data_IF_124727875397
#
_entry.id   IF_124727875397
#
_cell.length_a   1.000
_cell.length_b   1.000
_cell.length_c   1.000
_cell.angle_alpha   90.00
_cell.angle_beta   90.00
_cell.angle_gamma   90.00
#
_symmetry.space_group_name_H-M   'P 1'
#
loop_
_entity.id
_entity.type
_entity.pdbx_description
1 polymer ?
#
# COMPACT_ATOMS: atom_id res chain seq x y z
N UNK A 1 -11.09 4.07 -25.06
CA UNK A 1 -10.82 3.97 -23.60
C UNK A 1 -12.26 2.70 -22.88
N UNK A 2 -11.59 1.81 -22.05
CA UNK A 2 -12.88 0.82 -21.30
C UNK A 2 -13.34 1.68 -20.26
N UNK A 3 -14.41 2.58 -20.54
CA UNK A 3 -15.10 3.14 -19.49
C UNK A 3 -15.59 2.15 -18.54
N UNK A 4 -14.62 2.21 -17.07
CA UNK A 4 -14.49 1.38 -15.82
C UNK A 4 -15.32 2.14 -14.84
N UNK A 5 -16.78 1.56 -14.24
CA UNK A 5 -17.48 2.51 -13.69
C UNK A 5 -17.03 2.35 -11.69
N UNK A 6 -16.22 1.36 -11.62
CA UNK A 6 -15.61 1.53 -10.79
C UNK A 6 -15.15 2.20 -10.17
N UNK A 7 -15.19 2.46 -8.70
CA UNK A 7 -14.34 3.75 -7.88
C UNK A 7 -13.46 3.01 -6.98
N UNK A 8 -12.79 3.12 -7.17
CA UNK A 8 -11.45 2.97 -5.86
C UNK A 8 -11.30 3.81 -5.08
N UNK A 9 -11.22 3.75 -3.88
CA UNK A 9 -10.28 4.81 -2.81
C UNK A 9 -9.29 4.49 -2.60
N UNK A 10 -8.02 5.25 -2.90
CA UNK A 10 -6.38 4.89 -3.08
C UNK A 10 -6.24 5.79 -1.78
N UNK A 11 -5.14 5.38 -0.70
CA UNK A 11 -4.43 6.24 0.34
C UNK A 11 -2.57 6.41 -0.44
N UNK A 12 -1.95 7.15 0.07
CA UNK A 12 -0.48 7.67 0.01
C UNK A 12 -0.81 7.53 -1.84
N UNK A 13 -1.28 8.35 -2.13
CA UNK A 13 -1.08 8.96 -3.84
C UNK A 13 0.08 9.79 -4.53
N UNK A 14 0.35 10.62 -3.45
CA UNK A 14 1.46 11.12 -3.84
C UNK A 14 2.70 10.87 -4.71
N UNK A 15 3.31 9.68 -4.34
CA UNK A 15 4.49 9.39 -4.59
C UNK A 15 4.67 8.07 -4.64
N UNK A 16 5.82 7.49 -4.95
CA UNK A 16 5.99 5.76 -5.08
C UNK A 16 5.28 4.81 -5.44
N UNK A 17 4.73 3.98 -5.06
CA UNK A 17 4.24 3.16 -5.23
C UNK A 17 2.26 3.74 -5.52
N UNK A 18 1.93 4.34 -4.82
CA UNK A 18 0.44 4.77 -4.71
C UNK A 18 0.32 5.90 -5.69
N UNK A 19 1.46 6.47 -6.09
CA UNK A 19 1.30 7.47 -7.09
C UNK A 19 1.39 6.35 -8.77
N UNK A 20 1.86 5.42 -8.87
CA UNK A 20 1.73 4.72 -9.92
C UNK A 20 0.68 3.50 -9.89
N UNK A 21 0.23 3.24 -8.65
CA UNK A 21 -1.28 2.37 -8.91
C UNK A 21 -2.15 3.54 -9.27
N UNK A 22 -2.31 5.03 -9.18
CA UNK A 22 -3.63 5.64 -8.99
C UNK A 22 -3.05 6.17 -11.05
N UNK A 23 -2.06 6.18 -11.33
CA UNK A 23 -1.60 6.26 -12.89
C UNK A 23 -1.81 5.22 -13.76
N UNK A 24 -2.01 3.83 -12.83
CA UNK A 24 -2.45 2.54 -13.80
C UNK A 24 -4.12 2.65 -13.76
N UNK A 25 -5.16 2.61 -12.19
CA UNK A 25 -6.15 2.86 -12.10
C UNK A 25 -6.69 3.72 -13.34
N UNK A 26 -6.59 5.20 -13.35
CA UNK A 26 -6.55 6.16 -14.17
C UNK A 26 -6.73 5.45 -15.79
N UNK A 27 -5.44 5.04 -16.32
CA UNK A 27 -5.14 4.40 -17.32
C UNK A 27 -6.21 3.62 -18.01
N UNK A 28 -6.65 2.25 -16.81
CA UNK A 28 -7.73 1.17 -16.71
C UNK A 28 -8.71 1.97 -16.73
N UNK A 29 -9.85 3.13 -16.86
CA UNK A 29 -10.82 4.01 -16.76
C UNK A 29 -11.26 3.47 -15.34
N UNK A 30 -10.87 3.73 -14.64
CA UNK A 30 -11.46 3.28 -12.80
C UNK A 30 -12.07 4.82 -12.93
N UNK A 31 -12.79 5.07 -11.69
CA UNK A 31 -12.90 6.23 -10.86
C UNK A 31 -12.09 6.47 -9.77
N UNK A 32 -11.07 7.27 -9.51
CA UNK A 32 -10.23 7.25 -8.37
C UNK A 32 -10.51 8.48 -6.87
N UNK A 33 -10.57 7.67 -5.97
CA UNK A 33 -10.63 8.67 -4.97
C UNK A 33 -9.16 8.97 -4.57
N UNK A 34 -7.98 9.77 -4.60
CA UNK A 34 -6.72 9.39 -4.32
C UNK A 34 -6.77 10.27 -3.03
N UNK A 35 -6.11 9.59 -1.64
CA UNK A 35 -5.86 10.49 -0.42
C UNK A 35 -4.23 10.40 -0.16
N UNK A 36 -3.89 11.51 0.68
CA UNK A 36 -2.66 11.64 0.92
C UNK A 36 -2.62 12.94 2.91
N UNK A 37 -1.72 12.49 2.81
CA UNK A 37 -1.63 13.52 4.26
C UNK A 37 -1.61 14.95 3.89
N UNK A 38 -0.56 15.20 2.54
CA UNK A 38 -0.46 16.60 2.30
C UNK A 38 -1.34 17.30 1.12
N UNK A 39 -2.40 17.75 1.30
CA UNK A 39 -2.99 18.53 0.29
C UNK A 39 -2.14 19.09 -0.97
N UNK A 40 -1.01 19.95 -0.75
CA UNK A 40 -0.09 20.57 -1.13
C UNK A 40 0.18 19.49 -2.08
N UNK A 41 0.78 18.70 -1.84
CA UNK A 41 1.47 17.92 -2.37
C UNK A 41 1.06 16.83 -3.72
N UNK A 42 -0.62 16.84 -3.50
CA UNK A 42 -1.41 16.16 -4.08
C UNK A 42 -1.63 16.92 -5.22
N UNK A 43 -2.27 18.59 -4.74
CA UNK A 43 -2.77 19.74 -6.41
C UNK A 43 -1.66 19.58 -7.06
N UNK A 44 0.17 19.76 -6.61
CA UNK A 44 1.13 19.96 -7.77
C UNK A 44 1.35 18.81 -8.62
N UNK A 45 1.07 17.73 -7.81
CA UNK A 45 1.09 16.25 -8.98
C UNK A 45 0.31 15.76 -9.63
N UNK A 46 -0.83 16.13 -9.49
CA UNK A 46 -2.02 15.79 -9.53
C UNK A 46 -3.13 16.57 -10.78
N UNK A 47 -2.45 17.81 -10.38
CA UNK A 47 -3.33 18.65 -11.29
C UNK A 47 -3.15 18.06 -12.75
N UNK A 48 -2.04 17.67 -13.46
CA UNK A 48 -1.88 17.32 -14.50
C UNK A 48 -2.77 15.90 -15.14
N UNK A 49 -2.80 15.13 -14.40
CA UNK A 49 -3.86 14.13 -14.27
C UNK A 49 -5.64 14.36 -14.31
N UNK A 50 -5.77 15.69 -12.83
CA UNK A 50 -7.23 16.10 -13.16
C UNK A 50 -7.27 16.81 -14.25
N UNK A 51 -6.50 17.58 -15.15
CA UNK A 51 -6.59 17.97 -16.30
C UNK A 51 -6.80 16.61 -17.30
N UNK A 52 -6.04 15.91 -17.32
CA UNK A 52 -6.22 15.02 -18.60
C UNK A 52 -7.47 13.93 -18.42
N UNK A 53 -7.85 13.29 -16.98
CA UNK A 53 -8.58 12.99 -16.40
C UNK A 53 -10.69 13.20 -16.02
N UNK A 54 -10.14 14.50 -15.57
CA UNK A 54 -11.78 15.31 -15.49
C UNK A 54 -12.21 14.91 -14.32
N UNK A 55 -13.40 14.14 -14.18
CA UNK A 55 -14.09 13.60 -13.33
C UNK A 55 -13.44 12.45 -12.62
N UNK A 56 -12.91 11.46 -13.57
CA UNK A 56 -12.53 10.16 -13.12
C UNK A 56 -11.42 10.23 -11.92
N UNK A 57 -10.60 11.56 -11.54
CA UNK A 57 -9.96 11.83 -10.51
C UNK A 57 -10.61 13.07 -9.23
N UNK A 58 -10.84 12.41 -7.88
CA UNK A 58 -11.06 13.05 -7.06
C UNK A 58 -9.86 12.98 -5.92
N UNK A 59 -9.54 13.89 -5.08
CA UNK A 59 -8.58 13.70 -4.37
C UNK A 59 -8.55 14.74 -2.79
N UNK A 60 -8.52 14.06 -1.62
CA UNK A 60 -8.55 14.53 0.02
C UNK A 60 -7.28 14.52 0.69
N UNK A 61 -7.15 15.52 1.71
CA UNK A 61 -6.26 15.28 2.32
C UNK A 61 -6.94 14.75 3.37
N UNK A 62 -5.83 13.05 3.74
CA UNK A 62 -6.14 12.48 5.04
C UNK A 62 -5.09 12.02 5.66
N UNK A 63 -4.95 12.69 7.12
CA UNK A 63 -4.01 12.22 7.81
C UNK A 63 -4.65 10.64 8.45
N UNK A 64 -3.54 9.73 8.31
CA UNK A 64 -3.87 8.19 9.00
C UNK A 64 -3.36 8.58 10.88
N UNK A 65 -3.14 9.92 11.05
CA UNK A 65 -2.58 10.01 12.60
C UNK A 65 -3.78 11.08 13.44
N UNK A 66 -4.87 11.57 11.85
CA UNK A 66 -5.82 12.56 12.12
C UNK A 66 -6.79 11.58 13.18
N UNK A 67 -7.50 11.77 15.11
CA UNK A 67 -8.07 10.94 15.63
C UNK A 67 -9.60 11.13 14.90
N UNK A 68 -9.70 11.67 13.96
CA UNK A 68 -11.25 12.23 13.16
C UNK A 68 -11.52 11.16 11.82
N UNK A 69 -10.18 10.53 11.50
CA UNK A 69 -9.99 9.44 10.67
C UNK A 69 -11.16 8.63 10.12
N UNK A 70 -11.66 8.06 11.28
CA UNK A 70 -13.13 7.15 10.92
C UNK A 70 -13.76 7.74 10.39
N UNK A 71 -14.39 9.43 11.08
CA UNK A 71 -15.63 10.43 10.69
C UNK A 71 -15.33 10.59 9.23
N UNK A 72 -14.04 11.63 8.85
CA UNK A 72 -13.39 11.74 7.71
C UNK A 72 -13.72 10.55 6.12
N UNK A 73 -13.28 9.51 6.64
CA UNK A 73 -13.37 8.17 5.62
C UNK A 73 -14.77 7.90 6.08
N UNK A 74 -15.31 7.64 7.05
CA UNK A 74 -17.31 7.73 7.05
C UNK A 74 -18.10 8.67 6.00
N UNK A 75 -17.38 10.05 5.72
CA UNK A 75 -17.81 10.94 4.79
C UNK A 75 -17.40 10.63 3.90
N UNK A 76 -16.83 10.64 3.05
CA UNK A 76 -16.26 9.88 1.90
C UNK A 76 -17.08 8.45 1.57
N UNK A 77 -17.02 7.85 2.35
CA UNK A 77 -17.69 6.25 2.13
C UNK A 77 -19.68 6.77 1.88
N UNK A 78 -19.79 8.16 2.20
CA UNK A 78 -21.15 8.74 1.64
C UNK A 78 -21.42 9.37 0.56
N UNK A 79 -20.46 9.97 0.58
CA UNK A 79 -20.15 10.74 -0.96
C UNK A 79 -20.07 9.87 -2.44
N UNK A 80 -19.37 9.13 -1.62
CA UNK A 80 -18.75 7.44 -3.07
C UNK A 80 -19.28 6.14 -2.62
N UNK A 81 -19.69 5.52 -3.57
CA UNK A 81 -19.46 4.18 -3.52
C UNK A 81 -18.55 3.42 -3.65
N UNK A 82 -17.43 2.84 -2.90
CA UNK A 82 -16.35 2.46 -3.08
C UNK A 82 -16.24 0.89 -3.57
N UNK A 83 -16.19 0.43 -4.96
CA UNK A 83 -15.65 -1.22 -5.25
C UNK A 83 -14.49 -1.70 -4.81
N UNK A 84 -13.37 -0.51 -4.83
CA UNK A 84 -12.27 -1.02 -4.46
C UNK A 84 -11.55 -0.18 -3.26
N UNK A 85 -11.16 -0.66 -2.91
CA UNK A 85 -10.02 0.40 -1.71
C UNK A 85 -8.51 -0.15 -1.56
N UNK A 86 -7.52 0.53 -2.10
CA UNK A 86 -6.00 0.61 -2.04
C UNK A 86 -5.15 0.89 -1.04
N UNK A 87 -4.95 0.54 -0.31
CA UNK A 87 -4.06 1.05 1.08
C UNK A 87 -2.55 1.22 0.63
N UNK A 88 -2.30 2.23 -0.03
CA UNK A 88 -0.30 2.39 -0.24
C UNK A 88 0.23 3.14 1.03
N UNK A 89 -0.18 4.04 1.67
CA UNK A 89 0.08 5.47 2.52
C UNK A 89 1.25 4.40 3.87
N UNK A 90 2.20 4.44 3.83
CA UNK A 90 3.18 3.68 5.04
C UNK A 90 4.05 4.55 5.31
N UNK A 91 4.92 4.35 6.30
CA UNK A 91 6.54 5.04 6.41
C UNK A 91 7.26 4.47 7.55
N UNK A 92 8.04 4.93 6.85
CA UNK A 92 9.85 3.60 7.27
C UNK A 92 10.80 4.89 8.28
N UNK A 93 10.58 4.26 9.56
CA UNK A 93 12.07 4.96 10.24
C UNK A 93 13.20 3.91 10.26
N UNK A 94 14.17 4.38 10.16
CA UNK A 94 15.61 3.61 9.99
C UNK A 94 16.43 4.08 11.58
N UNK A 95 16.74 2.03 12.33
CA UNK A 95 17.74 2.30 13.29
C UNK A 95 17.23 1.17 13.97
N UNK A 96 18.36 0.78 14.72
CA UNK A 96 18.22 -0.46 15.28
C UNK A 96 17.51 -0.50 16.55
N UNK A 97 16.02 -1.46 16.64
CA UNK A 97 14.93 -1.91 17.16
C UNK A 97 15.60 -1.72 18.53
N UNK A 98 16.19 -1.90 19.23
CA UNK A 98 16.92 -2.30 20.38
C UNK A 98 16.89 -1.14 21.49
N UNK A 99 17.08 -0.05 20.25
CA UNK A 99 17.61 1.66 20.67
C UNK A 99 16.83 2.61 19.90
N UNK A 100 15.76 2.12 19.28
CA UNK A 100 14.79 3.46 18.80
C UNK A 100 14.18 3.89 19.56
N UNK A 101 13.45 4.94 19.36
CA UNK A 101 12.69 5.52 20.24
C UNK A 101 10.96 5.47 20.34
N UNK A 102 10.75 5.31 21.36
CA UNK A 102 9.75 5.08 21.75
C UNK A 102 8.20 5.27 20.83
N UNK A 103 8.26 6.67 20.55
CA UNK A 103 7.65 7.31 19.47
C UNK A 103 7.85 7.23 18.06
N UNK A 104 8.97 6.63 17.56
CA UNK A 104 9.27 6.34 16.23
C UNK A 104 8.60 4.92 15.79
N UNK A 105 8.72 3.78 16.99
CA UNK A 105 8.18 2.86 16.92
C UNK A 105 6.24 3.02 16.94
N UNK A 106 6.17 3.91 17.60
CA UNK A 106 4.90 4.11 17.70
C UNK A 106 3.72 4.79 16.37
N UNK A 107 4.65 5.76 15.97
CA UNK A 107 4.08 6.39 14.53
C UNK A 107 3.84 5.36 13.85
N UNK A 108 5.40 4.37 13.63
CA UNK A 108 5.10 3.37 12.38
C UNK A 108 3.97 2.97 12.60
N UNK A 109 3.62 2.11 13.75
CA UNK A 109 2.09 0.92 14.13
C UNK A 109 1.07 2.22 14.32
N UNK A 110 1.01 3.35 14.25
CA UNK A 110 -0.38 3.66 14.07
C UNK A 110 -0.70 4.43 12.58
N UNK A 111 0.57 4.20 11.88
CA UNK A 111 0.33 4.92 10.49
C UNK A 111 0.28 3.58 9.74
N UNK A 112 0.94 2.34 9.65
CA UNK A 112 0.98 1.27 9.07
C UNK A 112 0.00 0.52 9.36
N UNK A 113 0.05 0.39 10.78
CA UNK A 113 -1.45 -0.22 11.25
C UNK A 113 -2.77 0.01 11.42
N UNK A 114 -2.81 0.44 12.35
CA UNK A 114 -4.04 0.85 12.93
C UNK A 114 -4.62 2.30 11.97
N UNK A 115 -3.95 2.85 11.20
CA UNK A 115 -4.40 4.22 10.40
C UNK A 115 -5.18 3.31 8.93
N UNK A 116 -4.32 2.11 8.67
CA UNK A 116 -4.97 1.22 7.61
C UNK A 116 -6.06 0.54 8.00
N UNK A 117 -6.12 0.07 9.27
CA UNK A 117 -7.35 -0.72 9.75
C UNK A 117 -9.00 0.18 9.69
N UNK A 118 -8.09 1.19 10.27
CA UNK A 118 -9.41 1.82 10.62
C UNK A 118 -10.21 2.42 8.78
N UNK A 119 -9.53 2.72 8.22
CA UNK A 119 -9.34 2.84 6.80
C UNK A 119 -10.23 1.66 6.18
N UNK A 120 -9.88 0.11 6.40
CA UNK A 120 -10.38 -1.05 5.91
C UNK A 120 -11.55 -1.05 6.37
N UNK A 121 -12.10 -0.87 7.99
CA UNK A 121 -13.16 -0.94 8.47
C UNK A 121 -14.10 -0.15 7.89
N UNK A 122 -13.96 1.39 7.92
CA UNK A 122 -15.12 2.33 7.43
C UNK A 122 -15.39 1.95 6.02
N UNK A 123 -14.73 1.19 5.05
CA UNK A 123 -14.66 1.02 3.79
C UNK A 123 -15.51 0.26 3.84
N UNK A 124 -15.19 -1.18 4.26
CA UNK A 124 -15.86 -3.09 4.24
C UNK A 124 -17.37 -2.45 4.73
N UNK A 125 -17.82 -1.30 5.64
CA UNK A 125 -19.31 -0.98 5.92
C UNK A 125 -19.94 -0.95 4.66
N UNK A 126 -19.67 -0.17 3.94
CA UNK A 126 -19.97 0.35 2.35
C UNK A 126 -20.05 -1.21 1.86
N UNK A 127 -19.26 -2.19 1.74
CA UNK A 127 -18.78 -3.08 0.85
C UNK A 127 -19.42 -4.25 1.11
N UNK A 128 -20.05 -4.37 2.86
CA UNK A 128 -21.63 -5.66 2.89
C UNK A 128 -22.45 -5.01 2.80
N UNK A 129 -23.18 -3.81 3.21
CA UNK A 129 -24.54 -3.68 2.00
C UNK A 129 -24.55 -4.38 0.55
N UNK A 130 -23.46 -4.12 0.12
CA UNK A 130 -23.65 -4.40 -1.87
C UNK A 130 -23.16 -5.79 -1.65
N UNK A 131 -22.46 -6.39 -0.34
CA UNK A 131 -21.90 -7.82 -0.84
C UNK A 131 -21.06 -8.26 -1.59
N UNK A 132 -20.37 -7.17 -2.32
CA UNK A 132 -19.05 -7.40 -2.81
C UNK A 132 -18.42 -6.33 -2.64
N UNK A 133 -16.72 -6.81 -2.75
CA UNK A 133 -15.64 -5.14 -2.62
C UNK A 133 -14.41 -6.13 -3.38
N UNK A 134 -13.04 -5.57 -3.14
CA UNK A 134 -11.76 -5.71 -3.13
C UNK A 134 -10.73 -5.01 -2.52
N UNK A 135 -10.34 -5.23 -1.49
CA UNK A 135 -9.29 -4.58 -1.11
C UNK A 135 -7.94 -4.98 -0.97
N UNK A 136 -6.60 -4.49 -1.44
CA UNK A 136 -5.54 -4.12 -1.46
C UNK A 136 -4.45 -3.62 -0.75
N UNK A 137 -3.80 -4.30 -0.09
CA UNK A 137 -2.79 -3.56 1.17
C UNK A 137 -1.46 -3.70 0.64
N UNK A 138 -0.44 -2.54 0.64
CA UNK A 138 0.48 -2.86 0.54
C UNK A 138 1.24 -3.01 1.57
N UNK A 139 1.54 -4.18 1.76
CA UNK A 139 2.76 -4.54 2.22
C UNK A 139 4.27 -4.54 2.61
N UNK A 140 5.04 -5.61 2.85
CA UNK A 140 6.15 -5.71 2.75
C UNK A 140 6.91 -7.51 3.00
N UNK A 141 7.93 -7.43 1.93
CA UNK A 141 8.35 -9.07 2.18
C UNK A 141 9.25 -8.84 3.46
N UNK A 142 9.89 -7.98 4.26
CA UNK A 142 9.83 -7.46 5.65
C UNK A 142 9.07 -8.21 7.30
N UNK A 143 7.98 -8.19 6.58
CA UNK A 143 7.00 -8.84 7.42
C UNK A 143 7.02 -10.15 8.03
N UNK A 144 7.60 -11.14 7.11
CA UNK A 144 7.85 -12.05 7.03
C UNK A 144 9.19 -12.43 7.45
N UNK A 145 10.41 -11.79 7.04
CA UNK A 145 12.06 -11.76 7.10
C UNK A 145 12.55 -10.67 7.83
N UNK A 146 13.16 -10.85 8.87
CA UNK A 146 14.08 -10.29 9.58
C UNK A 146 14.58 -9.20 8.80
N UNK A 147 14.76 -8.15 9.08
CA UNK A 147 16.43 -7.36 8.18
C UNK A 147 16.75 -6.13 9.44
N UNK A 148 18.00 -6.24 9.45
CA UNK A 148 18.68 -5.03 10.47
C UNK A 148 18.80 -3.66 10.31
N UNK A 149 17.84 -3.07 10.65
CA UNK A 149 17.67 -1.10 11.01
C UNK A 149 16.60 -1.05 10.67
N UNK A 150 15.19 -2.29 10.31
CA UNK A 150 14.34 -1.73 9.97
C UNK A 150 13.41 -2.71 10.71
N UNK A 151 13.78 -3.30 11.66
CA UNK A 151 12.92 -4.04 12.87
C UNK A 151 11.74 -3.54 13.20
N UNK A 152 11.59 -2.37 13.61
CA UNK A 152 10.01 -1.83 14.30
C UNK A 152 8.84 -1.58 12.90
N UNK A 153 9.64 -1.45 11.46
CA UNK A 153 8.86 -1.34 10.09
C UNK A 153 8.38 -2.62 9.80
N UNK A 154 9.30 -3.55 10.18
CA UNK A 154 9.05 -5.10 9.79
C UNK A 154 7.57 -5.59 10.65
N UNK A 155 7.94 -5.25 11.98
CA UNK A 155 6.92 -6.32 13.26
C UNK A 155 5.83 -5.09 12.68
N UNK A 156 5.45 -3.75 12.38
CA UNK A 156 4.30 -3.13 11.84
C UNK A 156 3.52 -3.90 10.71
N UNK A 157 4.46 -3.83 9.64
CA UNK A 157 4.28 -4.33 9.01
C UNK A 157 3.69 -6.17 8.83
N UNK A 158 4.28 -6.82 9.50
CA UNK A 158 3.65 -8.26 10.12
C UNK A 158 2.44 -7.89 10.85
N UNK A 159 1.98 -6.77 11.65
CA UNK A 159 1.10 -6.90 12.24
C UNK A 159 -0.43 -6.18 11.26
N UNK A 160 -0.03 -5.53 10.61
CA UNK A 160 -0.64 -5.60 9.25
C UNK A 160 -1.13 -6.67 8.59
N UNK A 161 -0.31 -7.47 7.69
CA UNK A 161 -0.54 -8.33 7.18
C UNK A 161 -1.37 -9.13 7.71
N UNK A 162 -1.17 -9.73 9.62
CA UNK A 162 -2.26 -10.61 10.55
C UNK A 162 -3.64 -10.10 10.17
N UNK A 163 -3.54 -8.72 10.34
CA UNK A 163 -5.14 -8.09 10.67
C UNK A 163 -5.57 -8.26 9.07
N UNK A 164 -5.31 -7.98 8.45
CA UNK A 164 -5.61 -8.10 6.83
C UNK A 164 -6.50 -9.31 6.37
N UNK A 165 -5.53 -10.26 6.93
CA UNK A 165 -5.91 -12.32 6.82
C UNK A 165 -7.28 -12.40 7.71
N UNK A 166 -7.39 -11.66 9.08
CA UNK A 166 -8.04 -11.72 9.73
C UNK A 166 -9.64 -11.12 9.51
N UNK A 167 -9.31 -9.97 8.87
CA UNK A 167 -10.53 -9.54 8.08
C UNK A 167 -10.98 -9.27 6.91
N UNK A 168 -10.21 -10.24 5.92
CA UNK A 168 -10.10 -11.06 4.54
C UNK A 168 -10.98 -12.80 5.07
N UNK A 169 -10.59 -12.68 6.05
CA UNK A 169 -11.58 -14.31 6.38
C UNK A 169 -13.27 -13.87 7.27
N UNK A 170 -13.20 -12.90 7.89
CA UNK A 170 -14.33 -12.29 8.39
C UNK A 170 -15.33 -11.15 7.10
N UNK A 171 -14.48 -11.17 6.51
CA UNK A 171 -15.26 -10.27 5.28
C UNK A 171 -15.77 -10.87 4.11
N UNK A 172 -15.66 -12.37 3.91
CA UNK A 172 -15.75 -13.42 2.74
C UNK A 172 -16.82 -13.92 2.53
N UNK A 173 -17.73 -13.67 3.81
CA UNK A 173 -19.00 -14.12 3.86
C UNK A 173 -19.71 -12.97 3.15
N UNK A 174 -19.45 -11.51 3.21
CA UNK A 174 -20.03 -10.83 2.14
C UNK A 174 -19.31 -10.29 0.79
N UNK A 175 -18.52 -11.70 0.15
CA UNK A 175 -18.25 -11.28 -1.36
C UNK A 175 -17.40 -10.89 -1.40
N UNK A 176 -16.04 -10.30 0.39
CA UNK A 176 -15.64 -9.22 -0.14
C UNK A 176 -14.21 -9.79 -0.24
N UNK A 177 -13.18 -9.23 -0.73
CA UNK A 177 -11.86 -10.03 -1.55
C UNK A 177 -10.74 -9.60 -0.44
N UNK A 178 -10.04 -9.54 0.45
CA UNK A 178 -8.85 -8.59 1.29
C UNK A 178 -7.39 -8.92 0.61
N UNK A 179 -6.77 -8.76 0.05
CA UNK A 179 -5.47 -9.39 -0.09
C UNK A 179 -4.28 -8.37 -0.03
N UNK A 180 -2.72 -8.98 0.10
CA UNK A 180 -1.49 -8.01 0.27
C UNK A 180 -1.03 -8.09 -0.64
N UNK A 181 -0.09 -7.11 -1.44
CA UNK A 181 0.67 -6.68 -2.52
C UNK A 181 2.34 -6.95 -1.45
N UNK A 182 3.04 -7.56 -0.83
CA UNK A 182 4.23 -7.35 -0.53
C UNK A 182 5.63 -7.47 -2.03
N UNK A 183 5.90 -5.65 -1.43
CA UNK A 183 7.32 -5.27 -2.23
C UNK A 183 8.48 -5.72 -1.39
N UNK A 184 9.37 -6.19 -2.68
CA UNK A 184 10.90 -6.56 -2.14
C UNK A 184 11.57 -5.04 -2.38
N UNK A 185 12.47 -4.31 -2.38
CA UNK A 185 13.30 -3.32 -2.83
C UNK A 185 12.70 -2.68 -4.31
N UNK A 186 12.28 -1.60 -4.08
CA UNK A 186 11.25 -0.68 -5.39
C UNK A 186 11.53 0.33 -5.46
N UNK A 187 12.05 0.82 -6.40
CA UNK A 187 12.61 2.11 -6.90
C UNK A 187 11.73 3.26 -6.32
N UNK A 188 11.71 3.64 -5.40
CA UNK A 188 11.12 4.81 -4.74
C UNK A 188 11.62 5.88 -3.47
N UNK A 189 11.44 7.01 -3.32
CA UNK A 189 12.15 8.07 -2.10
C UNK A 189 12.09 6.76 -1.16
N UNK A 190 11.19 6.13 -0.40
CA UNK A 190 11.62 5.14 0.96
C UNK A 190 12.47 4.46 0.55
N UNK A 191 12.81 3.94 -0.55
CA UNK A 191 13.93 2.84 -0.56
C UNK A 191 15.40 3.51 -0.70
N UNK A 192 15.20 4.86 -1.70
CA UNK A 192 16.87 5.43 -1.71
C UNK A 192 17.09 6.26 -0.45
N UNK A 193 16.27 6.36 0.45
CA UNK A 193 16.20 6.95 2.13
C UNK A 193 17.48 5.71 2.96
N UNK A 194 17.40 4.82 1.95
CA UNK A 194 18.31 3.73 2.59
C UNK A 194 19.45 3.47 2.40
N UNK A 195 19.73 4.40 1.46
CA UNK A 195 21.02 4.75 0.54
C UNK A 195 21.83 4.93 1.23
N UNK A 196 23.53 4.71 1.54
CA UNK A 196 24.87 5.54 1.73
C UNK A 196 25.55 5.47 0.73
N UNK A 197 26.80 6.10 1.31
CA UNK A 197 28.00 6.19 0.60
C UNK A 197 28.33 5.20 -0.51
N UNK A 198 28.60 4.02 0.99
CA UNK A 198 28.85 2.34 -0.07
C UNK A 198 27.84 1.91 0.15
N UNK A 199 26.49 1.99 -0.05
CA UNK A 199 25.20 1.29 0.29
C UNK A 199 24.14 1.67 -1.41
N UNK A 200 23.85 1.15 -2.24
CA UNK A 200 23.28 1.81 -3.37
C UNK A 200 22.67 0.98 -3.88
N UNK A 201 21.86 0.88 -4.93
CA UNK A 201 21.08 -0.03 -5.93
C UNK A 201 21.61 -1.60 -6.28
N UNK A 202 23.15 -1.32 -6.34
CA UNK A 202 24.32 -2.48 -6.97
C UNK A 202 24.01 -3.54 -5.55
N UNK A 203 24.48 -2.98 -4.40
CA UNK A 203 24.39 -3.57 -3.33
C UNK A 203 23.35 -4.25 -2.74
N UNK A 204 22.23 -3.30 -2.83
CA UNK A 204 20.91 -4.49 -2.83
C UNK A 204 20.25 -5.78 -3.52
N UNK A 205 20.98 -5.42 -4.91
CA UNK A 205 20.97 -6.52 -6.10
C UNK A 205 21.70 -7.74 -5.72
N UNK A 206 22.91 -7.33 -5.43
CA UNK A 206 23.94 -8.43 -4.85
C UNK A 206 23.79 -8.55 -4.01
N UNK A 207 23.03 -8.14 -2.85
CA UNK A 207 23.05 -8.54 -1.57
C UNK A 207 24.32 -7.93 -0.55
N UNK A 208 24.51 -8.25 0.75
CA UNK A 208 25.24 -7.83 1.76
C UNK A 208 25.12 -8.96 2.78
N UNK A 209 26.44 -9.71 2.95
CA UNK A 209 26.44 -10.48 3.72
C UNK A 209 26.81 -10.13 5.34
N UNK A 210 27.24 -9.10 5.51
CA UNK A 210 27.24 -8.57 6.57
C UNK A 210 25.93 -7.77 7.63
N UNK A 211 24.96 -7.66 6.74
CA UNK A 211 23.44 -7.27 6.79
C UNK A 211 22.42 -8.82 6.50
N UNK A 212 22.95 -10.01 6.45
CA UNK A 212 22.24 -11.33 6.06
C UNK A 212 21.19 -11.07 4.93
N UNK A 213 21.76 -10.18 3.95
CA UNK A 213 21.11 -10.49 2.75
C UNK A 213 21.40 -10.44 1.52
N UNK A 214 20.56 -11.78 1.04
CA UNK A 214 21.15 -12.89 0.11
C UNK A 214 21.11 -12.27 -1.43
N UNK A 215 20.76 -10.70 -1.64
CA UNK A 215 20.32 -9.85 -2.98
C UNK A 215 19.13 -10.28 -3.56
N UNK A 216 18.71 -9.73 -4.79
CA UNK A 216 17.82 -10.10 -6.15
C UNK A 216 18.00 -11.16 -6.38
N UNK A 217 17.00 -12.61 -7.07
CA UNK A 217 17.25 -13.32 -7.78
C UNK A 217 17.26 -13.03 -9.26
N UNK A 218 16.74 -12.26 -9.61
CA UNK A 218 16.20 -11.19 -10.86
C UNK A 218 16.97 -10.21 -11.64
N UNK A 219 18.13 -9.94 -10.00
CA UNK A 219 19.10 -8.83 -10.70
C UNK A 219 18.34 -7.71 -10.77
N UNK A 220 17.53 -7.44 -10.27
CA UNK A 220 17.05 -5.47 -10.74
C UNK A 220 16.07 -5.65 -9.35
N UNK A 221 16.15 -4.22 -9.23
CA UNK A 221 14.87 -3.53 -7.85
C UNK A 221 13.89 -3.73 -8.86
N UNK A 222 12.52 -3.46 -8.19
CA UNK A 222 11.11 -3.59 -9.12
C UNK A 222 11.18 -1.85 -9.19
N UNK A 223 10.08 -1.93 -10.23
CA UNK A 223 9.44 -0.47 -9.92
C UNK A 223 8.46 -0.12 -9.65
N UNK A 224 7.95 1.08 -9.39
CA UNK A 224 6.61 1.21 -8.81
C UNK A 224 5.57 0.56 -9.63
N UNK A 225 5.72 0.38 -11.09
CA UNK A 225 4.92 0.29 -11.61
C UNK A 225 4.51 -1.35 -11.89
N UNK A 226 5.85 -2.21 -11.48
CA UNK A 226 5.28 -3.64 -11.21
C UNK A 226 4.57 -4.32 -10.05
N UNK A 227 4.62 -2.85 -9.55
CA UNK A 227 3.68 -2.72 -8.07
C UNK A 227 1.88 -2.80 -8.20
N UNK A 228 2.40 -1.70 -9.30
CA UNK A 228 0.99 -1.06 -9.43
C UNK A 228 0.13 -2.62 -10.23
N UNK A 229 0.84 -3.07 -10.80
CA UNK A 229 0.41 -4.09 -11.88
C UNK A 229 -0.61 -5.45 -11.25
N UNK A 230 0.31 -5.91 -9.93
CA UNK A 230 -0.17 -7.00 -9.08
C UNK A 230 -1.04 -6.44 -8.34
N UNK A 231 -1.02 -4.87 -8.12
CA UNK A 231 -2.63 -4.25 -7.38
C UNK A 231 -3.67 -4.21 -8.15
N UNK A 232 -3.90 -4.16 -9.76
CA UNK A 232 -4.55 -4.04 -10.52
C UNK A 232 -5.32 -5.69 -10.78
N UNK A 233 -3.88 -6.41 -10.61
CA UNK A 233 -4.76 -7.87 -10.49
C UNK A 233 -5.50 -8.11 -9.88
N UNK A 234 -5.19 -8.14 -8.58
CA UNK A 234 -5.72 -8.44 -7.28
C UNK A 234 -7.18 -7.70 -7.33
N UNK A 235 -6.83 -6.43 -7.78
CA UNK A 235 -8.82 -5.75 -7.69
C UNK A 235 -9.88 -6.20 -8.88
N UNK A 236 -9.00 -7.24 -9.91
CA UNK A 236 -9.95 -7.39 -11.14
C UNK A 236 -10.85 -8.62 -11.14
N UNK A 237 -11.27 -9.14 -11.75
CA UNK A 237 -12.28 -10.78 -11.90
C UNK A 237 -11.23 -11.41 -11.72
N UNK A 238 -9.85 -11.21 -12.67
CA UNK A 238 -9.12 -12.33 -12.93
C UNK A 238 -8.07 -12.83 -11.55
N UNK A 239 -9.01 -12.18 -10.31
CA UNK A 239 -8.36 -12.40 -9.18
C UNK A 239 -9.55 -12.95 -7.98
N UNK A 240 -10.81 -13.18 -8.75
CA UNK A 240 -12.09 -13.47 -7.87
C UNK A 240 -12.26 -14.49 -7.23
N UNK A 241 -10.64 -15.24 -6.96
CA UNK A 241 -10.69 -16.44 -6.06
C UNK A 241 -9.78 -16.35 -5.03
N UNK A 242 -9.10 -15.67 -5.22
CA UNK A 242 -8.06 -15.01 -4.35
C UNK A 242 -8.45 -13.93 -3.46
N UNK A 243 -8.28 -14.31 -2.10
CA UNK A 243 -8.37 -13.49 -0.39
C UNK A 243 -7.44 -14.16 0.28
N UNK A 244 -7.55 -13.57 1.58
CA UNK A 244 -6.40 -13.71 1.90
C UNK A 244 -4.51 -13.77 1.94
N UNK A 245 -4.51 -13.62 0.47
CA UNK A 245 -3.43 -13.67 -0.01
C UNK A 245 -2.40 -12.80 0.08
N UNK A 246 -0.86 -13.03 0.27
CA UNK A 246 0.36 -12.45 0.17
C UNK A 246 0.90 -12.67 -0.89
N UNK A 247 0.68 -12.18 -1.56
CA UNK A 247 1.72 -11.43 -3.45
C UNK A 247 2.76 -11.07 -3.23
N UNK A 248 3.69 -11.93 -2.97
CA UNK A 248 5.57 -11.07 -3.14
C UNK A 248 5.76 -10.88 -4.54
N UNK A 249 6.44 -9.52 -4.10
CA UNK A 249 6.68 -9.19 -5.26
C UNK A 249 8.13 -8.39 -5.44
N UNK A 250 9.10 -9.00 -5.23
CA UNK A 250 10.16 -9.03 -4.52
C UNK A 250 11.60 -9.79 -5.28
N UNK A 251 11.60 -9.92 -6.41
CA UNK A 251 12.43 -10.38 -7.57
C UNK A 251 12.87 -11.91 -6.86
N UNK A 252 12.61 -12.29 -6.10
CA UNK A 252 13.06 -13.67 -5.20
C UNK A 252 13.69 -13.35 -4.23
N UNK A 253 13.69 -11.95 -3.45
CA UNK A 253 14.84 -11.96 -2.68
C UNK A 253 14.37 -12.49 -0.87
N UNK A 254 13.39 -12.89 -1.00
CA UNK A 254 13.05 -13.89 0.28
C UNK A 254 12.98 -15.51 0.24
N UNK A 255 13.17 -15.79 -1.35
CA UNK A 255 13.07 -17.42 -1.04
C UNK A 255 12.04 -17.54 -0.54
N UNK A 256 10.59 -16.76 -1.03
CA UNK A 256 9.24 -17.19 -1.12
C UNK A 256 9.21 -18.03 0.86
N UNK A 257 9.33 -17.09 1.88
CA UNK A 257 9.30 -17.66 2.96
C UNK A 257 8.28 -16.74 3.56
#
# INVERSE_FOLDING_TARGET
MKQNNETVLLTGASQGIGYAVLDRLLVEGYKVVATDRCIDALETKLDDFKQTYGDQLDYYAIDLLDPRLAQQVAQLCREYQFDHFVSCAGVLSIGNVHAMAAEDIRQMFDINTFGALTMIQQVAEGMKHRQSGSIVVIGSNSANTPRLNIGAYAASKSALHMLVKCCALELAEYGIRCNIVSPGSTRTEMQTQLWRDNYGEQQVIEGNLEQYRLGIPLSRIAEPADIAKSVLFLLSDAARQITMHDLRVDGGATLDN
#
